data_IF_268420028813
#
_entry.id   IF_268420028813
#
_cell.length_a   1.000
_cell.length_b   1.000
_cell.length_c   1.000
_cell.angle_alpha   90.00
_cell.angle_beta   90.00
_cell.angle_gamma   90.00
#
_symmetry.space_group_name_H-M   'P 1'
#
loop_
_entity.id
_entity.type
_entity.pdbx_description
1 polymer ?
#
# COMPACT_ATOMS: atom_id res chain seq x y z
N UNK A 1 3.14 38.21 17.50
CA UNK A 1 1.70 38.00 18.38
C UNK A 1 0.45 38.17 17.60
N UNK A 2 0.07 37.03 16.38
CA UNK A 2 -0.98 37.04 15.62
C UNK A 2 -2.06 35.65 16.13
N UNK A 3 -3.43 36.77 16.80
CA UNK A 3 -4.22 36.04 17.35
C UNK A 3 -5.05 35.19 15.86
N UNK A 4 -4.59 33.84 16.68
CA UNK A 4 -5.55 33.09 15.38
C UNK A 4 -7.53 32.69 15.86
N UNK A 5 -8.18 33.20 14.92
CA UNK A 5 -10.26 33.36 15.23
C UNK A 5 -9.83 31.44 14.62
N UNK A 6 -10.69 31.05 16.19
CA UNK A 6 -11.22 29.64 15.90
C UNK A 6 -12.34 29.97 15.34
N UNK A 7 -13.20 29.53 14.09
CA UNK A 7 -14.14 29.87 13.24
C UNK A 7 -15.17 28.04 13.64
N UNK A 8 -15.97 27.81 14.55
CA UNK A 8 -16.82 27.08 14.69
C UNK A 8 -17.85 26.80 13.96
N UNK A 9 -17.99 26.01 12.70
CA UNK A 9 -19.19 26.05 11.86
C UNK A 9 -19.90 24.58 12.41
N UNK A 10 -21.21 24.71 12.91
CA UNK A 10 -21.80 23.91 12.79
C UNK A 10 -22.81 23.03 11.31
N UNK A 11 -22.46 22.13 11.07
CA UNK A 11 -23.39 21.31 10.11
C UNK A 11 -24.14 20.35 10.62
N UNK A 12 -25.26 20.90 10.62
CA UNK A 12 -26.35 20.46 10.85
C UNK A 12 -26.71 19.02 9.87
N UNK A 13 -26.76 17.79 10.27
CA UNK A 13 -26.71 16.70 8.98
C UNK A 13 -28.58 16.57 9.20
N UNK A 14 -28.89 16.71 8.27
CA UNK A 14 -30.90 16.28 7.96
C UNK A 14 -30.53 14.77 7.68
N UNK A 15 -31.07 14.08 8.09
CA UNK A 15 -31.44 12.92 7.96
C UNK A 15 -32.23 12.83 6.92
N UNK A 16 -32.44 12.14 5.59
CA UNK A 16 -33.36 12.09 4.85
C UNK A 16 -33.70 10.15 4.69
N UNK A 17 -34.79 9.88 5.47
CA UNK A 17 -34.98 8.65 5.32
C UNK A 17 -35.81 8.14 4.32
N UNK A 18 -35.46 7.62 3.11
CA UNK A 18 -36.51 7.55 1.80
C UNK A 18 -36.47 6.04 2.22
N UNK A 19 -37.92 6.16 2.19
CA UNK A 19 -38.68 4.30 2.44
C UNK A 19 -38.89 3.88 0.39
N UNK A 20 -37.67 3.12 0.17
CA UNK A 20 -38.29 2.30 -1.30
C UNK A 20 -38.94 1.15 -1.32
N UNK A 21 -39.64 1.06 -2.29
CA UNK A 21 -40.64 -0.17 -2.44
C UNK A 21 -40.35 -1.60 -2.25
N UNK A 22 -40.37 -2.46 -2.16
CA UNK A 22 -39.92 -3.90 -1.81
C UNK A 22 -40.20 -4.37 -3.55
N UNK A 23 -39.04 -4.46 -4.15
CA UNK A 23 -39.59 -5.35 -5.18
C UNK A 23 -39.44 -6.87 -5.45
N UNK A 24 -40.21 -7.51 -5.77
CA UNK A 24 -40.48 -9.06 -5.33
C UNK A 24 -39.34 -9.56 -6.23
N UNK A 25 -38.29 -10.27 -5.56
CA UNK A 25 -37.55 -10.76 -6.58
C UNK A 25 -38.07 -11.99 -6.50
N UNK A 26 -38.08 -12.45 -8.79
CA UNK A 26 -38.79 -13.97 -8.16
C UNK A 26 -37.61 -14.92 -8.39
N UNK A 27 -37.39 -16.08 -8.13
CA UNK A 27 -36.18 -17.22 -7.59
C UNK A 27 -36.17 -17.27 -8.99
N UNK A 28 -35.68 -16.90 -9.93
CA UNK A 28 -35.37 -17.56 -11.40
C UNK A 28 -33.99 -18.92 -10.99
N UNK A 29 -33.90 -19.98 -10.93
CA UNK A 29 -33.25 -21.17 -10.83
C UNK A 29 -32.13 -20.87 -12.04
N UNK A 30 -31.32 -19.95 -12.29
CA UNK A 30 -30.55 -20.72 -12.94
C UNK A 30 -29.30 -21.64 -12.27
N UNK A 31 -29.04 -22.75 -13.15
CA UNK A 31 -28.51 -23.85 -12.78
C UNK A 31 -26.78 -23.22 -12.27
N UNK A 32 -25.94 -23.38 -11.17
CA UNK A 32 -25.17 -22.76 -10.60
C UNK A 32 -23.94 -23.77 -11.71
N UNK A 33 -23.27 -22.54 -12.40
CA UNK A 33 -21.53 -22.89 -13.11
C UNK A 33 -21.01 -23.17 -12.23
N UNK A 34 -20.35 -24.51 -12.49
CA UNK A 34 -19.42 -25.14 -11.22
C UNK A 34 -18.48 -23.75 -11.01
N UNK A 35 -18.39 -23.91 -9.80
CA UNK A 35 -17.53 -22.75 -9.32
C UNK A 35 -16.23 -22.68 -10.02
N UNK A 36 -16.00 -22.24 -10.50
CA UNK A 36 -14.30 -21.90 -10.87
C UNK A 36 -13.77 -21.74 -9.90
N UNK A 37 -12.71 -22.06 -9.46
CA UNK A 37 -11.75 -22.22 -7.87
C UNK A 37 -10.82 -21.12 -8.80
N UNK A 38 -11.10 -19.71 -7.86
CA UNK A 38 -10.78 -18.46 -8.03
C UNK A 38 -8.73 -18.68 -6.81
N UNK A 39 -8.41 -18.86 -8.14
CA UNK A 39 -6.54 -18.85 -7.77
C UNK A 39 -6.55 -17.97 -6.43
N UNK A 40 -5.97 -18.27 -5.49
CA UNK A 40 -6.06 -17.88 -4.05
C UNK A 40 -5.17 -16.64 -4.64
N UNK A 41 -5.28 -15.80 -4.18
CA UNK A 41 -4.21 -14.41 -4.44
C UNK A 41 -2.65 -14.72 -3.79
N UNK A 42 -2.07 -14.34 -4.85
CA UNK A 42 -0.49 -14.92 -3.85
C UNK A 42 -0.54 -13.77 -2.68
N UNK A 43 -1.51 -12.38 -2.71
CA UNK A 43 -1.36 -12.08 -0.94
C UNK A 43 -1.44 -12.49 -0.02
N UNK A 44 -2.03 -14.38 -0.04
CA UNK A 44 -2.45 -14.66 0.66
C UNK A 44 -1.20 -15.61 1.18
N UNK A 45 -0.15 -15.92 0.54
CA UNK A 45 1.45 -16.79 0.29
C UNK A 45 1.79 -16.11 1.28
N UNK A 46 2.09 -17.01 2.28
CA UNK A 46 3.34 -16.34 3.79
C UNK A 46 4.59 -16.00 2.84
N UNK A 47 4.92 -16.87 2.11
CA UNK A 47 6.66 -16.52 1.05
C UNK A 47 6.45 -15.12 0.65
N UNK A 48 5.77 -14.84 -0.42
CA UNK A 48 5.08 -14.10 -0.68
C UNK A 48 5.08 -12.87 0.34
N UNK A 49 4.27 -12.81 0.86
CA UNK A 49 4.32 -11.49 1.77
C UNK A 49 5.72 -10.93 2.55
N UNK A 50 6.16 -12.24 3.08
CA UNK A 50 7.77 -12.01 3.22
C UNK A 50 8.95 -11.91 2.63
N UNK A 51 8.81 -11.64 1.26
CA UNK A 51 9.33 -11.32 0.28
C UNK A 51 9.12 -9.86 -0.12
N UNK A 52 7.53 -9.66 0.00
CA UNK A 52 7.53 -7.79 0.48
C UNK A 52 7.81 -7.27 1.28
N UNK A 53 7.94 -7.88 2.54
CA UNK A 53 8.60 -7.36 3.98
C UNK A 53 10.33 -7.05 3.59
N UNK A 54 10.61 -7.89 3.10
CA UNK A 54 12.11 -7.48 3.08
C UNK A 54 12.38 -6.26 2.10
N UNK A 55 11.33 -6.38 1.12
CA UNK A 55 11.46 -5.21 0.08
C UNK A 55 11.51 -4.01 0.42
N UNK A 56 10.06 -4.05 1.72
CA UNK A 56 9.57 -2.73 2.13
C UNK A 56 10.86 -2.56 3.16
N UNK A 57 11.27 -3.10 3.90
CA UNK A 57 12.50 -3.03 5.13
C UNK A 57 13.42 -2.33 4.21
N UNK A 58 14.26 -3.09 3.23
CA UNK A 58 15.08 -2.06 2.19
C UNK A 58 15.08 -1.13 1.97
N UNK A 59 13.62 -0.74 1.01
CA UNK A 59 13.17 0.34 0.76
C UNK A 59 13.40 1.19 1.56
N UNK A 60 13.01 1.13 3.00
CA UNK A 60 13.00 2.14 3.95
C UNK A 60 14.56 2.51 4.48
N UNK A 61 15.51 1.17 4.49
CA UNK A 61 16.83 1.54 4.67
C UNK A 61 17.30 2.63 3.87
N UNK A 62 16.92 2.17 2.54
CA UNK A 62 17.37 3.49 1.32
C UNK A 62 16.74 4.47 1.26
N UNK A 63 16.10 4.72 1.99
CA UNK A 63 15.20 6.36 2.17
C UNK A 63 16.61 7.24 3.64
N UNK A 64 16.75 6.27 4.86
CA UNK A 64 17.88 6.31 5.01
C UNK A 64 19.41 6.73 4.97
N UNK A 65 19.56 5.83 4.03
CA UNK A 65 21.16 5.73 3.52
C UNK A 65 21.13 7.24 3.09
N UNK A 66 20.07 7.43 1.77
CA UNK A 66 19.79 8.63 0.80
C UNK A 66 20.58 9.91 1.51
N UNK A 67 21.28 10.44 0.63
CA UNK A 67 21.10 12.33 1.13
C UNK A 67 19.69 12.91 1.49
N UNK A 68 19.76 13.96 2.46
CA UNK A 68 18.35 14.56 2.64
C UNK A 68 17.91 14.68 1.57
N UNK A 69 18.73 15.17 0.22
CA UNK A 69 18.01 15.99 -0.93
C UNK A 69 17.39 14.90 -1.95
N UNK A 70 17.90 13.57 -1.62
CA UNK A 70 17.07 12.54 -2.47
C UNK A 70 16.20 11.53 -1.67
N UNK A 71 15.73 11.99 -0.23
CA UNK A 71 14.97 11.14 0.15
C UNK A 71 13.83 10.91 -0.10
N UNK A 72 13.00 12.33 -0.50
CA UNK A 72 11.94 12.80 -0.86
C UNK A 72 11.44 11.68 -2.32
N UNK A 73 12.37 12.04 -3.13
CA UNK A 73 12.23 11.50 -4.30
C UNK A 73 12.19 9.81 -4.20
N UNK A 74 13.15 8.78 -3.49
CA UNK A 74 13.43 7.53 -2.90
C UNK A 74 11.69 7.11 -2.37
N UNK A 75 11.42 7.95 -1.58
CA UNK A 75 9.86 7.46 -0.69
C UNK A 75 8.74 8.11 -1.53
N UNK A 76 9.09 8.90 -2.84
CA UNK A 76 8.26 8.67 -4.40
C UNK A 76 8.42 7.34 -5.02
N UNK A 77 9.56 7.05 -5.02
CA UNK A 77 9.60 5.27 -5.75
C UNK A 77 8.92 4.60 -5.17
N UNK A 78 9.31 4.50 -3.85
CA UNK A 78 8.79 3.03 -3.12
C UNK A 78 7.45 3.23 -2.75
N UNK A 79 6.50 4.32 -2.93
CA UNK A 79 5.36 4.63 -2.98
C UNK A 79 4.49 4.33 -4.26
N UNK A 80 5.01 4.56 -5.56
CA UNK A 80 4.96 4.17 -6.71
C UNK A 80 4.92 2.90 -6.89
N UNK A 81 5.88 1.89 -6.41
CA UNK A 81 5.57 0.80 -6.13
C UNK A 81 4.90 -0.20 -5.10
N UNK A 82 4.42 0.85 -3.99
CA UNK A 82 3.13 0.56 -3.08
C UNK A 82 1.69 0.60 -4.04
N UNK A 83 1.49 1.54 -5.06
CA UNK A 83 0.59 1.71 -5.96
C UNK A 83 0.05 0.41 -6.72
N UNK A 84 1.49 0.10 -7.48
CA UNK A 84 1.46 -1.24 -8.14
C UNK A 84 0.83 -2.41 -7.49
N UNK A 85 1.56 -2.70 -6.31
CA UNK A 85 1.04 -3.64 -5.55
C UNK A 85 -0.08 -3.81 -4.88
N UNK A 86 -0.78 -2.73 -4.95
CA UNK A 86 -2.23 -2.56 -4.69
C UNK A 86 -2.85 -2.95 -5.56
N UNK A 87 -2.48 -2.28 -7.36
CA UNK A 87 -3.23 -2.93 -8.23
C UNK A 87 -3.63 -4.82 -8.43
N UNK A 88 -1.98 -4.67 -8.60
CA UNK A 88 -2.23 -6.11 -8.46
C UNK A 88 -1.71 -7.28 -7.94
N UNK A 89 -1.91 -7.25 -6.27
CA UNK A 89 -1.88 -7.82 -5.55
C UNK A 89 -2.82 -7.64 -4.35
N UNK A 90 -3.22 -6.20 -4.16
CA UNK A 90 -4.60 -5.91 -2.94
C UNK A 90 -3.81 -4.93 -1.98
N UNK A 91 -4.92 -4.45 -1.16
CA UNK A 91 -4.41 -3.78 0.30
C UNK A 91 -3.74 -4.23 0.86
N UNK A 92 -3.88 -5.87 1.36
CA UNK A 92 -3.22 -6.75 2.24
C UNK A 92 -1.70 -6.85 2.19
N UNK A 93 -1.21 -6.98 0.61
CA UNK A 93 0.32 -6.76 0.10
C UNK A 93 0.57 -6.09 0.16
N UNK A 94 -0.17 -4.32 -0.21
CA UNK A 94 0.36 -3.07 0.32
C UNK A 94 0.69 -2.81 1.57
N UNK A 95 -0.18 -2.78 2.33
CA UNK A 95 -0.11 -2.76 3.80
C UNK A 95 1.49 -3.24 4.12
N UNK A 96 1.50 -4.59 3.86
CA UNK A 96 2.48 -5.32 4.33
C UNK A 96 3.92 -4.75 3.88
N UNK A 97 3.97 -4.65 2.95
CA UNK A 97 5.39 -3.11 1.95
C UNK A 97 5.13 -2.59 2.85
N UNK A 98 4.28 -1.03 3.10
CA UNK A 98 4.73 0.04 3.47
C UNK A 98 4.61 -0.23 4.81
N UNK A 99 4.14 -0.66 5.51
CA UNK A 99 4.42 -0.90 6.93
C UNK A 99 5.92 -1.73 7.21
N UNK A 100 6.34 -2.01 6.15
CA UNK A 100 7.71 -3.17 6.52
C UNK A 100 8.46 -1.86 6.20
N UNK A 101 8.15 -1.10 4.61
CA UNK A 101 8.97 0.27 4.53
C UNK A 101 9.33 1.40 6.00
N UNK A 102 8.36 1.66 6.57
CA UNK A 102 7.83 2.67 7.56
C UNK A 102 9.37 1.88 8.62
N UNK A 103 8.96 0.57 8.98
CA UNK A 103 9.78 -0.32 9.94
C UNK A 103 11.17 -0.17 9.32
N UNK A 104 11.85 0.42 8.54
CA UNK A 104 13.12 -0.11 7.78
C UNK A 104 13.61 1.12 8.16
N UNK A 105 12.67 2.33 7.65
CA UNK A 105 12.86 3.72 7.78
C UNK A 105 13.22 4.62 9.22
N UNK A 106 12.75 3.56 10.43
CA UNK A 106 12.50 4.06 11.74
C UNK A 106 13.71 3.35 12.36
N UNK A 107 14.54 2.31 11.38
CA UNK A 107 15.46 1.84 12.84
C UNK A 107 17.08 1.84 12.78
N UNK A 108 17.43 2.27 13.51
CA UNK A 108 19.34 2.16 13.53
C UNK A 108 19.64 1.36 13.06
N UNK A 109 20.59 1.25 11.48
CA UNK A 109 21.16 0.78 10.51
C UNK A 109 22.35 0.39 10.42
N UNK A 110 23.41 -0.18 10.41
CA UNK A 110 24.60 -0.15 9.98
C UNK A 110 25.05 0.30 8.47
N UNK A 111 25.47 1.62 8.39
CA UNK A 111 25.58 2.11 7.19
C UNK A 111 26.78 1.70 6.36
N UNK A 112 27.63 0.39 6.87
CA UNK A 112 28.27 -0.44 5.69
C UNK A 112 27.13 -0.85 4.89
N UNK A 113 26.24 -1.45 5.54
CA UNK A 113 24.88 -2.04 4.66
C UNK A 113 24.44 -1.28 3.72
N UNK A 114 24.59 0.39 3.50
CA UNK A 114 24.05 0.98 2.64
C UNK A 114 24.19 0.49 1.62
N UNK A 115 25.34 0.55 0.58
CA UNK A 115 25.88 -0.13 -0.84
C UNK A 115 24.79 -0.61 -1.21
N UNK A 116 24.94 -2.21 -0.43
CA UNK A 116 24.18 -3.34 -0.37
C UNK A 116 22.66 -2.85 -1.00
N UNK A 117 21.86 -1.83 0.09
CA UNK A 117 20.42 -1.89 0.27
C UNK A 117 20.34 -0.87 -0.69
N UNK A 118 20.93 -0.30 -1.24
CA UNK A 118 21.02 0.57 -2.65
C UNK A 118 20.48 0.14 -3.74
N UNK A 119 21.81 -1.19 -4.28
CA UNK A 119 21.95 -1.87 -5.56
C UNK A 119 20.56 -2.64 -5.41
N UNK A 120 20.25 -3.14 -4.58
CA UNK A 120 18.96 -4.08 -4.69
C UNK A 120 17.87 -3.67 -4.54
N UNK A 121 17.99 -2.19 -4.29
CA UNK A 121 16.88 -1.08 -4.46
C UNK A 121 16.95 -1.00 -6.09
N UNK A 122 17.76 -0.81 -6.63
CA UNK A 122 17.88 -0.07 -7.97
C UNK A 122 17.60 -1.19 -8.46
N UNK A 123 17.67 -2.36 -8.38
CA UNK A 123 17.14 -3.66 -9.15
C UNK A 123 15.88 -3.46 -9.09
N UNK A 124 14.94 -3.57 -8.40
CA UNK A 124 13.64 -3.74 -7.99
C UNK A 124 13.02 -2.84 -9.10
N UNK A 125 13.81 -1.46 -8.91
CA UNK A 125 12.86 -0.18 -9.60
C UNK A 125 13.39 -0.39 -11.00
N UNK A 126 14.47 -0.96 -10.98
CA UNK A 126 14.49 -1.24 -12.40
C UNK A 126 13.59 -2.49 -13.70
N UNK A 127 13.30 -3.41 -12.48
CA UNK A 127 12.12 -4.28 -12.81
C UNK A 127 10.89 -3.84 -12.97
N UNK A 128 10.52 -3.33 -12.20
CA UNK A 128 9.28 -2.70 -12.14
C UNK A 128 8.49 -1.14 -11.84
N UNK A 129 9.71 -0.31 -11.79
CA UNK A 129 9.34 0.71 -11.94
C UNK A 129 9.53 1.87 -13.41
N UNK A 130 10.90 1.12 -13.95
CA UNK A 130 11.24 1.66 -15.44
C UNK A 130 10.86 1.06 -16.78
N UNK A 131 9.37 0.91 -16.91
CA UNK A 131 8.91 0.17 -18.02
C UNK A 131 8.15 1.39 -18.98
#
# INVERSE_FOLDING_TARGET
>A
MRSYQLRAGILALACLTSAGPALAQNPSTTPAAPAQEVPTPPADNPTFLDGLRRVGVMAGQVVECSPDADKQNEISRAMELANLIVIHFGLKAAFTFTGALGYGSGRPFDKAACGQAIDGWKQIQAKYLNK
#
